data_IF_803075559829
#
_entry.id   IF_803075559829
#
_cell.length_a   1.000
_cell.length_b   1.000
_cell.length_c   1.000
_cell.angle_alpha   90.00
_cell.angle_beta   90.00
_cell.angle_gamma   90.00
#
_symmetry.space_group_name_H-M   'P 1'
#
loop_
_entity.id
_entity.type
_entity.pdbx_description
1 polymer ?
#
# COMPACT_ATOMS: atom_id res chain seq x y z
N UNK A 1 -9.82 -9.54 7.44
CA UNK A 1 -10.98 -8.38 6.80
C UNK A 1 -12.08 -7.93 7.53
N UNK A 2 -12.09 -7.89 8.80
CA UNK A 2 -13.15 -7.51 9.80
C UNK A 2 -12.24 -5.39 9.68
N UNK A 3 -11.12 -5.29 10.20
CA UNK A 3 -10.38 -4.05 10.49
C UNK A 3 -10.24 -3.00 8.87
N UNK A 4 -10.34 -3.68 7.54
CA UNK A 4 -10.36 -3.42 6.74
C UNK A 4 -12.42 -2.76 6.24
N UNK A 5 -13.32 -3.67 6.58
CA UNK A 5 -14.34 -2.42 6.54
C UNK A 5 -15.03 -1.61 7.42
N UNK A 6 -14.43 -1.87 8.78
CA UNK A 6 -14.63 -1.15 9.95
C UNK A 6 -13.38 0.36 9.31
N UNK A 7 -12.51 0.46 9.05
CA UNK A 7 -11.51 1.75 8.08
C UNK A 7 -12.29 2.48 7.10
N UNK A 8 -12.79 1.41 6.47
CA UNK A 8 -13.71 2.06 5.22
C UNK A 8 -14.94 2.90 5.68
N UNK A 9 -15.34 1.77 6.44
CA UNK A 9 -16.78 2.90 7.27
C UNK A 9 -16.54 3.85 7.70
N UNK A 10 -15.28 3.37 8.98
CA UNK A 10 -15.21 4.80 9.81
C UNK A 10 -14.48 6.42 8.50
N UNK A 11 -13.63 5.97 7.32
CA UNK A 11 -13.57 6.77 6.16
C UNK A 11 -14.94 7.36 6.35
N UNK A 12 -15.53 7.21 5.53
CA UNK A 12 -16.76 7.08 4.53
C UNK A 12 -17.76 8.17 5.29
N UNK A 13 -17.99 7.49 6.67
CA UNK A 13 -18.94 8.44 7.95
C UNK A 13 -18.09 9.64 8.28
N UNK A 14 -17.04 9.39 8.77
CA UNK A 14 -15.95 10.78 8.61
C UNK A 14 -16.06 11.72 7.74
N UNK A 15 -16.49 11.86 6.67
CA UNK A 15 -16.51 12.50 5.65
C UNK A 15 -18.19 12.90 5.68
N UNK A 16 -18.92 12.41 6.42
CA UNK A 16 -20.15 12.49 6.24
C UNK A 16 -20.65 14.32 6.51
N UNK A 17 -20.06 14.57 8.01
CA UNK A 17 -20.02 16.34 8.29
C UNK A 17 -19.98 17.28 7.19
N UNK A 18 -19.05 17.08 6.40
CA UNK A 18 -18.27 17.57 5.49
C UNK A 18 -19.81 18.19 3.98
N UNK A 19 -20.00 16.58 4.15
CA UNK A 19 -21.12 16.53 2.84
C UNK A 19 -22.36 17.16 3.41
N UNK A 20 -22.68 16.90 4.68
CA UNK A 20 -23.93 17.80 5.34
C UNK A 20 -23.99 19.40 5.41
N UNK A 21 -22.59 19.79 5.25
CA UNK A 21 -22.24 20.95 5.11
C UNK A 21 -22.73 22.38 4.25
N UNK A 22 -23.13 23.30 4.37
CA UNK A 22 -24.05 23.91 3.56
C UNK A 22 -22.92 25.46 3.37
N UNK A 23 -21.96 25.24 4.38
CA UNK A 23 -20.93 26.93 3.59
C UNK A 23 -20.35 27.12 2.62
N UNK A 24 -19.98 28.25 1.75
CA UNK A 24 -19.64 28.39 0.60
C UNK A 24 -18.44 27.81 0.57
N UNK A 25 -17.62 27.74 1.19
CA UNK A 25 -16.20 26.91 1.42
C UNK A 25 -16.18 25.86 1.59
N UNK A 26 -17.55 24.80 1.96
CA UNK A 26 -17.68 23.38 1.86
C UNK A 26 -17.93 22.71 0.51
N UNK A 27 -18.61 23.81 -0.29
CA UNK A 27 -19.31 23.59 -1.90
C UNK A 27 -18.21 22.94 -2.90
N UNK A 28 -16.89 23.37 -2.70
CA UNK A 28 -15.34 23.12 -3.13
C UNK A 28 -14.88 21.48 -2.60
N UNK A 29 -15.42 21.65 -1.67
CA UNK A 29 -15.29 20.09 -0.57
C UNK A 29 -15.82 19.04 -0.66
N UNK A 30 -17.22 19.63 -0.96
CA UNK A 30 -18.07 18.06 -0.97
C UNK A 30 -18.30 16.97 -2.59
N UNK A 31 -17.59 17.94 -3.42
CA UNK A 31 -17.55 17.32 -4.89
C UNK A 31 -16.51 15.96 -4.59
N UNK A 32 -15.19 16.80 -4.21
CA UNK A 32 -13.91 15.85 -3.69
C UNK A 32 -14.12 14.84 -2.62
N UNK A 33 -15.13 14.99 -1.56
CA UNK A 33 -15.15 13.82 -0.49
C UNK A 33 -16.42 12.91 -1.10
N UNK A 34 -17.40 13.10 -1.69
CA UNK A 34 -18.09 11.92 -2.59
C UNK A 34 -16.93 11.15 -3.12
N UNK A 35 -16.18 12.01 -4.26
CA UNK A 35 -15.25 11.05 -5.14
C UNK A 35 -14.68 10.42 -4.39
N UNK A 36 -13.81 10.58 -3.49
CA UNK A 36 -13.23 10.08 -2.26
C UNK A 36 -14.00 8.99 -1.85
N UNK A 37 -15.29 8.95 -1.30
CA UNK A 37 -15.51 8.13 -0.49
C UNK A 37 -16.28 6.79 -1.40
N UNK A 38 -16.83 7.27 -2.76
CA UNK A 38 -17.07 6.21 -3.75
C UNK A 38 -15.69 5.18 -4.02
N UNK A 39 -14.78 6.08 -4.59
CA UNK A 39 -12.96 5.70 -5.09
C UNK A 39 -12.97 4.49 -3.72
N UNK A 40 -13.08 5.02 -2.70
CA UNK A 40 -12.55 3.79 -1.50
C UNK A 40 -13.08 2.63 -1.27
N UNK A 41 -14.61 2.75 -1.50
CA UNK A 41 -15.94 1.79 -1.75
C UNK A 41 -15.31 0.72 -2.45
N UNK A 42 -15.27 1.35 -3.93
CA UNK A 42 -14.63 -0.24 -4.77
C UNK A 42 -13.53 0.08 -4.52
N UNK A 43 -12.80 0.45 -4.57
CA UNK A 43 -10.88 0.08 -3.69
C UNK A 43 -10.92 -0.98 -3.02
N UNK A 44 -12.36 -0.95 -2.08
CA UNK A 44 -11.45 -1.69 -0.65
C UNK A 44 -12.34 -3.40 -1.14
N UNK A 45 -13.91 -3.06 -2.02
CA UNK A 45 -13.84 -4.99 -2.90
C UNK A 45 -12.82 -5.15 -3.81
N UNK A 46 -12.17 -4.40 -4.83
CA UNK A 46 -10.87 -4.91 -5.00
C UNK A 46 -9.65 -5.17 -4.25
N UNK A 47 -9.46 -5.35 -3.49
CA UNK A 47 -8.29 -4.78 -2.01
C UNK A 47 -8.96 -6.28 -1.56
N UNK A 48 -10.06 -6.54 -1.40
CA UNK A 48 -10.45 -7.88 -0.43
C UNK A 48 -9.67 -9.17 -1.14
N UNK A 49 -9.93 -8.71 -2.71
CA UNK A 49 -9.05 -10.12 -3.50
C UNK A 49 -7.87 -10.25 -3.93
N UNK A 50 -7.21 -8.56 -4.13
CA UNK A 50 -5.95 -8.35 -4.72
C UNK A 50 -5.35 -8.57 -3.55
N UNK A 51 -5.29 -7.93 -2.21
CA UNK A 51 -4.76 -8.08 -0.56
C UNK A 51 -3.47 -9.57 -0.85
N UNK A 52 -4.23 -10.62 -0.68
CA UNK A 52 -4.00 -12.22 -0.75
C UNK A 52 -3.02 -12.32 -1.48
N UNK A 53 -3.92 -12.24 -3.03
CA UNK A 53 -2.82 -12.02 -3.72
C UNK A 53 -1.24 -11.39 -3.82
N UNK A 54 -1.23 -10.24 -3.50
CA UNK A 54 -0.22 -9.62 -3.77
C UNK A 54 0.78 -9.80 -2.25
N UNK A 55 0.15 -10.24 -1.16
CA UNK A 55 0.89 -10.88 0.17
C UNK A 55 1.55 -12.48 -0.21
N UNK A 56 1.20 -13.05 -0.98
CA UNK A 56 1.36 -14.56 -1.44
C UNK A 56 2.75 -14.27 -2.60
N UNK A 57 2.62 -13.18 -3.56
CA UNK A 57 3.62 -12.74 -4.70
C UNK A 57 4.80 -12.49 -3.87
N UNK A 58 4.72 -11.08 -2.73
CA UNK A 58 5.73 -10.43 -1.96
C UNK A 58 6.56 -11.82 -0.75
N UNK A 59 5.56 -12.77 -0.65
CA UNK A 59 6.59 -13.81 0.17
C UNK A 59 7.49 -14.35 -1.16
N UNK A 60 6.54 -15.17 -2.22
CA UNK A 60 7.57 -15.63 -3.14
C UNK A 60 9.06 -15.12 -3.81
N UNK A 61 8.78 -13.14 -3.36
CA UNK A 61 10.06 -13.01 -4.05
C UNK A 61 10.92 -12.40 -3.01
N UNK A 62 11.07 -12.71 -1.83
CA UNK A 62 11.57 -12.76 -0.74
C UNK A 62 12.56 -13.82 -0.62
N UNK A 63 11.45 -15.09 -0.79
CA UNK A 63 12.01 -16.70 -0.74
C UNK A 63 13.24 -16.91 -1.97
N UNK A 64 12.63 -15.94 -3.19
CA UNK A 64 13.41 -15.92 -4.30
C UNK A 64 15.03 -15.37 -4.09
N UNK A 65 14.77 -13.89 -3.68
CA UNK A 65 15.71 -13.08 -3.67
C UNK A 65 16.82 -13.94 -2.32
N UNK A 66 16.31 -14.96 -1.32
CA UNK A 66 16.99 -15.55 -0.23
C UNK A 66 17.90 -16.77 -0.87
N UNK A 67 17.11 -16.61 -1.74
CA UNK A 67 17.66 -18.73 -2.64
C UNK A 67 19.15 -18.09 -3.40
N UNK A 68 18.58 -16.81 -4.24
CA UNK A 68 19.74 -16.53 -5.22
C UNK A 68 21.26 -15.99 -4.22
N UNK A 69 20.71 -15.80 -2.99
CA UNK A 69 22.13 -15.10 -2.28
C UNK A 69 22.98 -16.16 -1.59
N UNK A 70 21.65 -17.57 -0.67
CA UNK A 70 22.57 -18.32 0.13
C UNK A 70 22.56 -19.46 -0.86
N UNK A 71 21.78 -19.66 -1.80
CA UNK A 71 22.11 -21.13 -3.18
C UNK A 71 21.19 -22.39 -2.00
N UNK A 72 20.50 -22.19 -0.76
CA UNK A 72 19.63 -22.92 -0.39
C UNK A 72 18.04 -22.56 -0.40
N UNK A 73 17.08 -23.02 -1.16
CA UNK A 73 15.44 -22.34 -0.72
C UNK A 73 15.07 -22.77 0.42
N UNK A 74 14.73 -21.26 1.00
CA UNK A 74 14.42 -21.24 2.57
C UNK A 74 13.12 -21.79 1.97
N UNK A 75 12.65 -22.46 2.96
CA UNK A 75 10.81 -22.67 3.83
C UNK A 75 10.22 -21.24 3.42
N UNK A 76 9.06 -20.96 2.95
CA UNK A 76 8.71 -19.73 3.06
C UNK A 76 8.08 -19.47 4.05
N UNK A 77 7.77 -20.08 4.97
CA UNK A 77 7.42 -19.99 6.43
C UNK A 77 8.53 -19.40 7.53
N UNK A 78 9.59 -19.32 7.25
CA UNK A 78 11.17 -18.93 7.56
C UNK A 78 11.47 -17.79 7.37
N UNK A 79 11.37 -17.16 6.21
CA UNK A 79 11.18 -15.76 5.42
C UNK A 79 9.93 -14.70 6.20
N UNK A 80 8.90 -15.47 6.86
CA UNK A 80 7.85 -14.29 7.20
C UNK A 80 8.28 -13.79 8.76
N UNK A 81 8.22 -11.98 8.51
CA UNK A 81 7.99 -11.98 9.77
C UNK A 81 7.81 -12.18 10.72
N UNK A 82 6.16 -12.83 11.06
CA UNK A 82 5.62 -13.44 12.07
C UNK A 82 5.97 -14.85 13.05
N UNK A 83 7.32 -15.40 12.16
CA UNK A 83 7.77 -16.55 12.73
C UNK A 83 9.01 -16.20 13.74
N UNK A 84 8.94 -16.70 14.80
CA UNK A 84 10.28 -16.76 15.98
C UNK A 84 11.53 -17.61 15.57
N UNK A 85 12.69 -16.86 14.85
CA UNK A 85 13.83 -17.87 14.23
C UNK A 85 13.60 -17.95 13.00
N UNK A 86 12.88 -16.49 12.45
CA UNK A 86 13.21 -16.30 11.21
C UNK A 86 14.53 -16.16 10.60
N UNK A 87 15.16 -16.83 8.92
CA UNK A 87 16.15 -16.66 8.27
C UNK A 87 16.22 -14.87 8.10
N UNK A 88 16.91 -14.07 8.21
CA UNK A 88 17.07 -12.70 8.12
C UNK A 88 18.47 -12.46 7.79
N UNK A 89 18.75 -12.45 6.93
CA UNK A 89 19.86 -12.25 6.07
C UNK A 89 20.00 -10.67 5.98
N UNK A 90 20.82 -9.75 6.86
CA UNK A 90 20.51 -8.33 7.11
C UNK A 90 20.85 -7.79 6.08
N UNK A 91 21.75 -8.22 5.04
CA UNK A 91 22.68 -7.48 3.75
C UNK A 91 21.16 -7.57 2.53
N UNK A 92 20.52 -7.86 2.50
CA UNK A 92 19.42 -8.38 1.59
C UNK A 92 18.28 -7.82 2.13
N UNK A 93 17.87 -7.56 3.57
CA UNK A 93 17.05 -6.62 3.90
C UNK A 93 17.40 -5.31 3.22
N UNK A 94 18.74 -5.37 3.49
CA UNK A 94 19.09 -3.35 3.26
C UNK A 94 19.26 -3.07 2.34
N UNK A 95 19.51 -4.29 0.91
CA UNK A 95 19.74 -4.14 -0.16
C UNK A 95 18.08 -3.50 -0.43
N UNK A 96 17.61 -4.41 0.08
CA UNK A 96 15.75 -3.96 -0.66
C UNK A 96 14.89 -3.01 -0.26
N UNK A 97 15.65 -2.48 1.02
CA UNK A 97 15.40 -1.57 1.85
C UNK A 97 15.84 -0.17 0.89
N UNK A 98 16.71 -0.39 0.82
CA UNK A 98 17.76 0.78 -0.22
C UNK A 98 16.92 1.21 -1.69
N UNK A 99 16.74 -0.17 -2.22
CA UNK A 99 16.65 0.17 -3.92
C UNK A 99 14.72 0.18 -3.57
N UNK A 100 13.87 -0.01 -2.51
CA UNK A 100 12.66 0.71 -2.00
C UNK A 100 12.71 2.07 -1.70
N UNK A 101 13.58 2.69 -1.23
CA UNK A 101 14.25 4.20 -0.96
C UNK A 101 14.16 5.04 -2.32
N UNK A 102 14.92 4.38 -3.10
CA UNK A 102 15.26 4.82 -4.68
C UNK A 102 14.42 4.69 -5.74
N UNK A 103 13.67 3.92 -5.28
CA UNK A 103 12.47 3.22 -6.44
C UNK A 103 11.24 4.64 -5.57
N UNK A 104 11.30 4.98 -4.56
CA UNK A 104 10.47 5.77 -3.77
C UNK A 104 10.62 7.24 -4.30
N UNK A 105 12.11 7.47 -4.61
CA UNK A 105 12.67 8.69 -4.71
C UNK A 105 12.34 9.50 -6.40
N UNK A 106 13.05 7.98 -7.38
CA UNK A 106 12.20 8.22 -8.49
C UNK A 106 11.18 8.49 -9.13
N UNK A 107 10.23 7.64 -8.06
CA UNK A 107 8.70 7.89 -8.51
C UNK A 107 8.03 8.99 -8.05
N UNK A 108 8.93 9.92 -7.13
CA UNK A 108 8.71 11.60 -6.84
C UNK A 108 9.22 12.25 -8.02
N UNK A 109 10.60 12.24 -8.09
CA UNK A 109 11.30 12.81 -9.51
C UNK A 109 9.92 12.57 -10.48
N UNK A 110 9.48 11.62 -10.81
CA UNK A 110 8.83 11.87 -12.31
C UNK A 110 7.60 11.67 -11.79
N UNK A 111 6.70 11.76 -10.44
CA UNK A 111 5.37 12.96 -10.74
C UNK A 111 5.61 14.54 -10.55
N UNK A 112 6.77 14.79 -10.06
CA UNK A 112 7.07 16.04 -9.52
C UNK A 112 7.29 17.00 -11.26
N UNK A 113 8.23 15.68 -12.17
CA UNK A 113 8.19 16.23 -13.47
C UNK A 113 7.08 15.79 -14.66
N UNK A 114 6.39 15.16 -13.71
CA UNK A 114 4.61 15.31 -15.07
C UNK A 114 3.98 16.31 -14.50
N UNK A 115 4.38 16.76 -13.37
CA UNK A 115 3.14 17.87 -12.94
C UNK A 115 3.44 19.24 -13.29
N UNK A 116 4.80 19.34 -13.57
CA UNK A 116 5.25 20.39 -14.40
C UNK A 116 5.58 20.99 -15.53
N UNK A 117 4.94 19.14 -16.13
CA UNK A 117 4.23 19.90 -17.75
C UNK A 117 3.11 19.58 -18.07
N UNK A 118 2.33 19.64 -16.73
CA UNK A 118 0.90 20.05 -16.83
C UNK A 118 0.18 21.34 -16.42
N UNK A 119 1.58 22.49 -16.00
CA UNK A 119 1.15 23.53 -15.61
C UNK A 119 2.14 24.68 -17.18
#
# INVERSE_FOLDING_TARGET
FRAIFLTTATTVLGLAPIIADKSTQAQFLIPMAISVSFGLLAATLVILILLPALLMIANRIKVYSIYLWNGEKPLPRMVEPAVEGRISSPLIYAIGGLLMIGAFAVLVVILMKVSGLLV
#
